data_IF_483714510483
#
_entry.id   IF_483714510483
#
_cell.length_a   1.000
_cell.length_b   1.000
_cell.length_c   1.000
_cell.angle_alpha   90.00
_cell.angle_beta   90.00
_cell.angle_gamma   90.00
#
_symmetry.space_group_name_H-M   'P 1'
#
loop_
_entity.id
_entity.type
_entity.pdbx_description
1 polymer ?
#
# COMPACT_ATOMS: atom_id res chain seq x y z
N UNK A 1 -99.44 -2.20 -51.85
CA UNK A 1 -99.18 -2.86 -52.96
C UNK A 1 -97.40 -3.70 -52.73
N UNK A 2 -97.44 -4.69 -52.90
CA UNK A 2 -95.61 -5.53 -52.41
C UNK A 2 -95.11 -5.18 -53.87
N UNK A 3 -93.94 -4.78 -54.04
CA UNK A 3 -93.12 -4.55 -55.63
C UNK A 3 -91.94 -5.58 -55.31
N UNK A 4 -91.80 -6.52 -55.49
CA UNK A 4 -91.02 -6.54 -55.81
C UNK A 4 -89.98 -6.10 -56.20
N UNK A 5 -88.41 -6.01 -55.30
CA UNK A 5 -86.87 -5.28 -55.91
C UNK A 5 -86.42 -6.37 -56.73
N UNK A 6 -86.18 -5.78 -58.14
CA UNK A 6 -85.11 -6.22 -58.89
C UNK A 6 -83.81 -7.35 -58.46
N UNK A 7 -83.62 -8.38 -58.52
CA UNK A 7 -82.82 -9.13 -58.08
C UNK A 7 -81.60 -8.16 -58.83
N UNK A 8 -80.56 -8.40 -58.06
CA UNK A 8 -78.65 -7.39 -58.11
C UNK A 8 -77.77 -8.38 -58.92
N UNK A 9 -77.13 -7.86 -59.43
CA UNK A 9 -76.00 -9.05 -60.20
C UNK A 9 -75.05 -9.35 -59.24
N UNK A 10 -74.99 -9.70 -58.05
CA UNK A 10 -74.43 -10.64 -56.90
C UNK A 10 -75.51 -11.93 -57.02
N UNK A 11 -76.63 -11.54 -56.89
CA UNK A 11 -77.49 -12.08 -56.46
C UNK A 11 -77.75 -13.34 -57.27
N UNK A 12 -77.07 -12.91 -58.51
CA UNK A 12 -77.56 -13.43 -60.25
C UNK A 12 -76.39 -14.26 -59.93
N UNK A 13 -75.32 -14.02 -60.37
CA UNK A 13 -73.92 -14.67 -59.54
C UNK A 13 -73.92 -15.81 -58.73
N UNK A 14 -74.66 -15.30 -57.73
CA UNK A 14 -74.20 -16.63 -56.33
C UNK A 14 -75.27 -17.73 -56.82
N UNK A 15 -76.80 -17.26 -57.24
CA UNK A 15 -77.53 -18.37 -57.92
C UNK A 15 -77.01 -19.59 -58.97
N UNK A 16 -76.23 -18.54 -59.97
CA UNK A 16 -75.24 -19.38 -60.87
C UNK A 16 -74.41 -19.77 -60.28
N UNK A 17 -73.64 -20.07 -59.40
CA UNK A 17 -72.16 -20.25 -58.93
C UNK A 17 -73.27 -21.56 -57.79
N UNK A 18 -74.48 -21.99 -56.73
CA UNK A 18 -75.05 -22.79 -56.38
C UNK A 18 -76.12 -23.66 -57.39
N UNK A 19 -75.70 -23.30 -59.26
CA UNK A 19 -76.36 -24.09 -59.48
C UNK A 19 -75.62 -24.92 -60.00
N UNK A 20 -74.33 -24.07 -60.93
CA UNK A 20 -73.53 -25.30 -61.09
C UNK A 20 -72.64 -26.05 -60.23
N UNK A 21 -72.35 -25.69 -58.86
CA UNK A 21 -71.90 -26.75 -57.59
C UNK A 21 -72.87 -27.69 -57.68
N UNK A 22 -74.25 -27.76 -57.35
CA UNK A 22 -75.39 -28.60 -57.65
C UNK A 22 -74.57 -29.52 -59.02
N UNK A 23 -74.81 -29.13 -60.11
CA UNK A 23 -74.92 -30.03 -61.23
C UNK A 23 -73.39 -30.68 -61.61
N UNK A 24 -72.28 -30.17 -61.02
CA UNK A 24 -71.10 -30.51 -61.34
C UNK A 24 -70.69 -31.49 -59.60
N UNK A 25 -71.52 -31.76 -59.20
CA UNK A 25 -71.74 -32.38 -57.53
C UNK A 25 -71.16 -33.50 -57.53
N UNK A 26 -71.25 -34.58 -58.58
CA UNK A 26 -70.67 -35.91 -58.36
C UNK A 26 -69.06 -36.14 -59.17
N UNK A 27 -69.04 -35.13 -59.83
CA UNK A 27 -67.61 -34.90 -60.34
C UNK A 27 -66.56 -34.73 -58.96
N UNK A 28 -66.98 -33.30 -58.10
CA UNK A 28 -66.37 -33.09 -57.23
C UNK A 28 -66.55 -34.13 -56.08
N UNK A 29 -67.62 -35.45 -55.70
CA UNK A 29 -67.29 -36.56 -55.26
C UNK A 29 -66.25 -37.30 -55.73
N UNK A 30 -66.37 -37.53 -56.98
CA UNK A 30 -64.86 -38.15 -57.87
C UNK A 30 -63.84 -37.40 -57.31
N UNK A 31 -63.79 -36.02 -57.39
CA UNK A 31 -62.68 -35.51 -57.05
C UNK A 31 -61.97 -35.67 -55.86
N UNK A 32 -63.13 -36.10 -54.66
CA UNK A 32 -62.64 -36.07 -53.40
C UNK A 32 -62.14 -37.72 -52.96
N UNK A 33 -62.99 -38.51 -53.76
CA UNK A 33 -61.90 -40.31 -53.70
C UNK A 33 -60.73 -40.57 -54.38
N UNK A 34 -60.83 -40.12 -55.55
CA UNK A 34 -59.87 -40.54 -56.84
C UNK A 34 -59.28 -39.64 -56.90
N UNK A 35 -58.76 -38.25 -56.27
CA UNK A 35 -58.10 -36.67 -56.53
C UNK A 35 -57.80 -36.84 -57.91
N UNK A 36 -56.88 -35.51 -57.97
CA UNK A 36 -56.95 -34.57 -59.23
C UNK A 36 -56.09 -35.55 -59.90
N UNK A 37 -55.00 -36.28 -59.90
CA UNK A 37 -54.57 -37.11 -60.51
C UNK A 37 -55.50 -38.26 -61.11
N UNK A 38 -56.18 -38.81 -60.58
CA UNK A 38 -57.20 -39.89 -60.30
C UNK A 38 -58.35 -39.53 -61.44
N UNK A 39 -58.86 -38.33 -61.51
CA UNK A 39 -59.61 -37.79 -62.33
C UNK A 39 -59.19 -37.48 -63.44
N UNK A 40 -57.86 -36.78 -64.00
CA UNK A 40 -57.62 -36.84 -65.24
C UNK A 40 -56.58 -38.11 -65.56
N UNK A 41 -56.64 -39.18 -65.01
CA UNK A 41 -56.55 -40.14 -65.54
C UNK A 41 -57.59 -40.83 -66.48
N UNK A 42 -58.86 -40.77 -65.64
CA UNK A 42 -60.25 -41.28 -65.57
C UNK A 42 -60.39 -40.14 -67.04
N UNK A 43 -60.31 -39.30 -66.74
CA UNK A 43 -60.99 -38.23 -68.53
C UNK A 43 -60.05 -38.47 -69.24
N UNK A 44 -58.30 -38.82 -69.68
CA UNK A 44 -57.37 -39.20 -70.58
C UNK A 44 -57.66 -40.58 -70.68
N UNK A 45 -58.34 -41.70 -69.88
CA UNK A 45 -58.92 -42.67 -70.60
C UNK A 45 -60.06 -42.86 -71.10
N UNK A 46 -61.10 -41.61 -70.87
CA UNK A 46 -62.38 -42.10 -71.61
C UNK A 46 -62.28 -41.18 -73.01
N UNK A 47 -61.11 -40.44 -73.06
CA UNK A 47 -60.96 -39.40 -74.33
C UNK A 47 -60.11 -40.56 -74.93
N UNK A 48 -58.93 -41.45 -74.27
CA UNK A 48 -58.32 -42.52 -75.69
C UNK A 48 -58.93 -43.55 -75.82
N UNK A 49 -60.65 -43.95 -75.08
CA UNK A 49 -61.41 -44.79 -75.55
C UNK A 49 -62.26 -44.09 -76.72
N UNK A 50 -62.93 -42.79 -76.82
CA UNK A 50 -63.15 -41.87 -77.59
C UNK A 50 -62.47 -41.79 -79.24
N UNK A 51 -61.43 -41.97 -78.35
CA UNK A 51 -60.34 -41.70 -79.77
C UNK A 51 -60.55 -42.89 -80.43
N UNK A 52 -60.05 -44.23 -79.63
CA UNK A 52 -60.36 -45.92 -80.34
C UNK A 52 -61.63 -45.96 -81.39
N UNK A 53 -62.82 -45.07 -80.47
CA UNK A 53 -64.22 -45.60 -80.77
C UNK A 53 -64.44 -45.07 -82.43
N UNK A 54 -63.45 -44.06 -82.58
CA UNK A 54 -63.39 -43.29 -83.86
C UNK A 54 -62.62 -43.73 -84.98
N UNK A 55 -61.64 -44.44 -84.38
CA UNK A 55 -60.80 -44.83 -85.20
C UNK A 55 -61.17 -46.64 -86.06
N UNK A 56 -61.69 -47.09 -85.14
CA UNK A 56 -62.13 -48.31 -85.51
C UNK A 56 -63.08 -48.77 -86.19
N UNK A 57 -63.99 -47.47 -86.66
CA UNK A 57 -65.21 -47.70 -87.70
C UNK A 57 -66.72 -48.10 -86.91
N UNK A 58 -66.37 -48.15 -85.47
CA UNK A 58 -67.14 -49.25 -85.04
C UNK A 58 -68.74 -47.77 -85.23
N UNK A 59 -69.84 -48.40 -84.63
CA UNK A 59 -71.11 -48.12 -84.89
C UNK A 59 -71.21 -46.49 -84.14
N UNK A 60 -71.19 -45.57 -85.21
CA UNK A 60 -71.49 -44.42 -84.50
C UNK A 60 -72.35 -43.82 -83.63
N UNK A 61 -73.28 -44.40 -83.57
CA UNK A 61 -74.44 -44.42 -82.47
C UNK A 61 -74.17 -44.17 -80.97
N UNK A 62 -73.03 -44.86 -80.63
CA UNK A 62 -72.63 -45.29 -79.49
C UNK A 62 -71.79 -44.10 -79.19
N UNK A 63 -70.77 -43.43 -80.13
CA UNK A 63 -69.84 -42.09 -79.80
C UNK A 63 -70.61 -40.84 -78.27
N UNK A 64 -71.67 -40.69 -79.10
CA UNK A 64 -72.24 -39.31 -78.23
C UNK A 64 -72.06 -39.52 -76.80
N UNK A 65 -72.27 -40.63 -75.62
CA UNK A 65 -72.41 -40.78 -74.15
C UNK A 65 -71.22 -40.63 -73.78
N UNK A 66 -69.80 -41.82 -74.17
CA UNK A 66 -68.54 -41.12 -73.72
C UNK A 66 -68.03 -39.97 -74.15
N UNK A 67 -68.76 -39.14 -75.13
CA UNK A 67 -68.00 -37.85 -75.02
C UNK A 67 -68.88 -36.94 -74.68
N UNK A 68 -70.03 -36.92 -74.25
CA UNK A 68 -71.00 -35.96 -73.23
C UNK A 68 -70.74 -36.11 -71.57
N UNK A 69 -69.93 -37.50 -71.27
CA UNK A 69 -69.35 -37.93 -70.16
C UNK A 69 -67.86 -37.59 -69.65
N UNK A 70 -67.04 -37.09 -70.61
CA UNK A 70 -65.62 -36.55 -70.69
C UNK A 70 -66.01 -35.00 -70.85
N UNK A 71 -66.68 -34.39 -71.84
CA UNK A 71 -67.15 -33.06 -71.68
C UNK A 71 -67.67 -32.36 -70.27
N UNK A 72 -68.62 -33.44 -69.32
CA UNK A 72 -68.85 -33.11 -68.13
C UNK A 72 -67.70 -33.42 -67.22
N UNK A 73 -66.97 -34.28 -67.15
CA UNK A 73 -65.72 -34.38 -66.53
C UNK A 73 -64.81 -33.33 -66.16
N UNK A 74 -64.64 -32.76 -67.75
CA UNK A 74 -63.19 -31.76 -68.18
C UNK A 74 -64.55 -30.66 -67.77
N UNK A 75 -65.26 -29.84 -67.62
CA UNK A 75 -66.41 -29.06 -67.16
C UNK A 75 -66.49 -28.70 -65.61
N UNK A 76 -66.38 -30.00 -65.37
CA UNK A 76 -66.39 -30.13 -63.76
C UNK A 76 -65.18 -29.78 -63.50
N UNK A 77 -63.93 -30.16 -64.05
CA UNK A 77 -62.76 -30.00 -63.34
C UNK A 77 -62.18 -28.92 -63.26
N UNK A 78 -62.56 -28.61 -64.57
CA UNK A 78 -62.30 -26.55 -65.21
C UNK A 78 -63.09 -26.25 -63.86
N UNK A 79 -64.57 -26.37 -63.77
CA UNK A 79 -65.32 -25.34 -63.08
C UNK A 79 -64.30 -25.59 -61.24
N UNK A 80 -64.21 -26.79 -60.57
CA UNK A 80 -63.49 -26.66 -59.85
C UNK A 80 -62.06 -26.14 -59.17
N UNK A 81 -61.20 -26.44 -60.41
CA UNK A 81 -59.79 -25.74 -60.17
C UNK A 81 -60.63 -24.13 -60.55
N UNK A 82 -61.13 -23.34 -61.42
CA UNK A 82 -61.39 -22.16 -61.33
C UNK A 82 -61.95 -21.57 -59.70
N UNK A 83 -62.89 -22.14 -59.10
CA UNK A 83 -63.29 -21.98 -57.95
C UNK A 83 -61.87 -21.98 -56.71
N UNK A 84 -61.05 -23.68 -56.91
CA UNK A 84 -60.39 -23.53 -55.73
C UNK A 84 -58.97 -21.94 -56.19
N UNK A 85 -58.80 -21.70 -57.36
CA UNK A 85 -57.63 -20.80 -57.91
C UNK A 85 -58.07 -19.02 -57.22
N UNK A 86 -59.41 -19.28 -57.52
CA UNK A 86 -60.61 -17.93 -57.32
C UNK A 86 -60.46 -17.33 -55.40
N UNK A 87 -60.92 -18.84 -55.04
CA UNK A 87 -60.53 -18.85 -53.31
C UNK A 87 -59.23 -18.30 -52.86
N UNK A 88 -57.93 -19.06 -53.60
CA UNK A 88 -56.80 -18.99 -53.09
C UNK A 88 -56.52 -17.23 -53.39
N UNK A 89 -56.90 -16.51 -54.66
CA UNK A 89 -56.69 -15.19 -54.92
C UNK A 89 -57.45 -14.50 -54.06
N UNK A 90 -58.67 -14.53 -53.22
CA UNK A 90 -59.41 -13.91 -52.74
C UNK A 90 -58.50 -13.54 -51.11
N UNK A 91 -58.13 -14.84 -50.80
CA UNK A 91 -56.89 -14.52 -49.49
C UNK A 91 -55.82 -13.97 -50.05
N UNK A 92 -55.12 -14.18 -50.83
CA UNK A 92 -53.46 -13.24 -51.16
C UNK A 92 -54.16 -12.04 -51.24
N UNK A 93 -55.33 -11.50 -51.82
CA UNK A 93 -55.44 -10.25 -51.97
C UNK A 93 -55.96 -9.42 -51.03
N UNK A 94 -56.80 -10.25 -50.25
CA UNK A 94 -57.44 -9.80 -48.71
C UNK A 94 -55.88 -9.52 -47.50
N UNK A 95 -54.87 -10.59 -47.73
CA UNK A 95 -53.93 -10.79 -46.74
C UNK A 95 -52.85 -9.46 -46.53
N UNK A 96 -53.23 -8.57 -45.87
CA UNK A 96 -52.31 -7.58 -45.72
C UNK A 96 -51.15 -7.89 -44.93
N UNK A 97 -49.81 -7.70 -45.66
CA UNK A 97 -48.22 -7.93 -44.96
C UNK A 97 -48.02 -7.94 -43.72
N UNK A 98 -48.99 -6.96 -42.44
CA UNK A 98 -48.34 -6.99 -41.48
C UNK A 98 -49.42 -7.45 -40.25
N UNK A 99 -50.67 -8.23 -40.81
CA UNK A 99 -51.38 -8.90 -39.88
C UNK A 99 -52.09 -10.64 -40.87
N UNK A 100 -51.88 -11.35 -40.49
CA UNK A 100 -51.85 -12.52 -40.96
C UNK A 100 -52.83 -13.30 -40.13
N UNK A 101 -54.27 -13.03 -40.13
CA UNK A 101 -55.55 -13.75 -39.32
C UNK A 101 -55.40 -15.28 -39.69
N UNK A 102 -55.01 -15.88 -38.46
CA UNK A 102 -55.12 -17.05 -38.54
C UNK A 102 -56.65 -17.80 -38.77
N UNK A 103 -57.39 -17.35 -38.42
CA UNK A 103 -58.90 -17.51 -38.36
C UNK A 103 -59.72 -17.94 -40.15
N UNK A 104 -59.10 -17.07 -40.89
CA UNK A 104 -59.64 -17.38 -42.24
C UNK A 104 -58.76 -18.25 -43.26
N UNK A 105 -58.25 -18.87 -42.84
CA UNK A 105 -57.30 -20.21 -43.80
C UNK A 105 -57.56 -21.29 -43.93
N UNK A 106 -58.78 -21.54 -43.09
CA UNK A 106 -59.55 -22.90 -43.32
C UNK A 106 -60.29 -23.48 -44.45
N UNK A 107 -58.71 -23.27 -45.66
CA UNK A 107 -59.40 -23.57 -47.07
C UNK A 107 -59.81 -25.38 -47.62
N UNK A 108 -61.13 -25.31 -47.79
CA UNK A 108 -61.79 -26.11 -47.92
C UNK A 108 -61.85 -26.79 -49.53
N UNK A 109 -60.82 -26.68 -49.88
CA UNK A 109 -60.08 -26.94 -51.36
C UNK A 109 -60.48 -28.45 -51.89
N UNK A 110 -61.25 -28.62 -53.05
CA UNK A 110 -61.61 -30.31 -53.29
C UNK A 110 -60.79 -30.94 -54.13
N UNK A 111 -59.74 -29.62 -54.99
CA UNK A 111 -58.80 -30.68 -56.00
C UNK A 111 -57.15 -29.75 -55.86
N UNK A 112 -57.37 -28.59 -54.96
CA UNK A 112 -55.90 -28.20 -54.86
C UNK A 112 -55.37 -28.61 -53.07
N UNK A 113 -56.12 -29.81 -52.49
CA UNK A 113 -55.91 -29.78 -51.11
C UNK A 113 -54.58 -29.92 -50.47
N UNK A 114 -53.74 -30.72 -51.60
CA UNK A 114 -52.02 -30.86 -50.70
C UNK A 114 -51.53 -29.47 -50.81
N UNK A 115 -51.73 -28.67 -52.07
CA UNK A 115 -50.93 -27.12 -51.97
C UNK A 115 -51.27 -26.39 -50.91
N UNK A 116 -52.72 -26.23 -50.95
CA UNK A 116 -53.72 -25.07 -49.65
C UNK A 116 -52.83 -25.46 -47.90
N UNK A 117 -52.51 -26.52 -47.90
CA UNK A 117 -52.24 -27.73 -46.87
C UNK A 117 -50.73 -27.17 -46.53
N UNK A 118 -50.07 -27.17 -47.75
CA UNK A 118 -48.60 -26.91 -47.35
C UNK A 118 -48.44 -25.07 -47.00
N UNK A 119 -49.47 -24.37 -48.28
CA UNK A 119 -49.17 -23.09 -48.01
C UNK A 119 -49.96 -22.41 -46.49
N UNK A 120 -50.76 -23.44 -46.05
CA UNK A 120 -51.02 -23.09 -44.70
C UNK A 120 -49.95 -23.19 -43.58
N UNK A 121 -49.36 -24.35 -43.42
CA UNK A 121 -48.34 -25.29 -42.63
C UNK A 121 -47.03 -23.76 -43.12
N UNK A 122 -47.26 -23.20 -44.45
CA UNK A 122 -46.41 -22.49 -44.29
C UNK A 122 -46.17 -20.98 -43.58
N UNK A 123 -47.48 -20.54 -44.04
CA UNK A 123 -48.07 -19.38 -43.19
C UNK A 123 -47.97 -19.42 -41.68
N UNK A 124 -48.61 -20.71 -41.21
CA UNK A 124 -48.27 -20.43 -39.82
C UNK A 124 -46.53 -20.92 -39.59
N UNK A 125 -45.70 -21.57 -40.23
CA UNK A 125 -44.12 -21.41 -40.21
C UNK A 125 -44.04 -19.72 -39.88
N UNK A 126 -44.12 -19.26 -41.04
CA UNK A 126 -43.85 -17.66 -40.57
C UNK A 126 -44.82 -16.67 -40.13
N UNK A 127 -45.55 -17.09 -39.35
CA UNK A 127 -46.04 -16.45 -37.75
C UNK A 127 -44.71 -16.97 -37.18
N UNK A 128 -45.05 -18.10 -36.56
CA UNK A 128 -44.36 -18.95 -35.79
C UNK A 128 -42.87 -18.03 -35.44
N UNK A 129 -42.22 -18.07 -36.73
CA UNK A 129 -41.00 -17.20 -37.10
C UNK A 129 -40.57 -15.73 -36.25
N UNK A 130 -41.98 -14.85 -37.26
CA UNK A 130 -42.05 -13.57 -36.65
C UNK A 130 -42.56 -13.41 -35.31
N UNK A 131 -43.08 -14.05 -34.89
CA UNK A 131 -43.60 -13.78 -33.03
C UNK A 131 -42.00 -14.22 -32.45
N UNK A 132 -41.60 -15.57 -32.89
CA UNK A 132 -39.98 -15.58 -32.45
C UNK A 132 -39.13 -14.55 -32.66
N UNK A 133 -38.83 -13.84 -33.57
CA UNK A 133 -38.55 -12.87 -33.70
C UNK A 133 -39.05 -11.20 -33.24
N UNK A 134 -39.94 -11.32 -32.55
CA UNK A 134 -40.71 -10.32 -31.42
C UNK A 134 -40.28 -10.50 -30.16
N UNK A 135 -40.43 -11.76 -29.90
CA UNK A 135 -39.93 -12.22 -28.67
C UNK A 135 -37.89 -11.59 -28.15
N UNK A 136 -37.01 -12.55 -29.39
CA UNK A 136 -36.30 -11.71 -29.38
C UNK A 136 -35.42 -10.57 -29.10
N UNK A 137 -36.41 -9.96 -30.53
CA UNK A 137 -36.46 -7.97 -30.21
C UNK A 137 -36.79 -7.28 -28.85
N UNK A 138 -37.17 -7.98 -28.33
CA UNK A 138 -37.88 -7.43 -26.51
C UNK A 138 -36.59 -7.90 -25.76
N UNK A 139 -36.07 -9.29 -26.14
CA UNK A 139 -34.76 -9.69 -25.14
C UNK A 139 -33.92 -8.96 -25.78
N UNK A 140 -33.23 -8.65 -26.75
CA UNK A 140 -32.25 -7.58 -27.02
C UNK A 140 -32.85 -6.40 -26.49
N UNK A 141 -33.89 -5.58 -26.58
CA UNK A 141 -34.21 -4.39 -26.28
C UNK A 141 -33.43 -4.34 -24.19
N UNK A 142 -34.00 -5.34 -23.48
CA UNK A 142 -34.06 -5.22 -22.37
C UNK A 142 -32.68 -5.66 -22.27
N UNK A 143 -31.57 -6.57 -22.63
CA UNK A 143 -30.41 -6.51 -22.72
C UNK A 143 -29.60 -5.43 -22.97
N UNK A 144 -29.88 -4.56 -23.73
CA UNK A 144 -29.49 -3.16 -24.04
C UNK A 144 -29.61 -2.35 -22.98
N UNK A 145 -30.58 -2.31 -22.42
CA UNK A 145 -31.39 -1.41 -20.89
C UNK A 145 -30.12 -1.73 -19.86
N UNK A 146 -30.01 -3.43 -19.67
CA UNK A 146 -28.79 -3.89 -18.58
C UNK A 146 -27.46 -3.13 -18.67
N UNK A 147 -26.78 -3.84 -20.33
CA UNK A 147 -25.77 -3.08 -20.86
C UNK A 147 -25.26 -1.41 -20.30
N UNK A 148 -26.26 -0.46 -20.88
CA UNK A 148 -26.57 0.66 -20.49
C UNK A 148 -26.20 1.19 -18.96
N UNK A 149 -27.39 0.35 -18.28
CA UNK A 149 -27.34 0.42 -16.53
C UNK A 149 -25.58 0.16 -15.86
N UNK A 150 -25.51 -0.80 -16.39
CA UNK A 150 -24.11 -1.41 -16.25
C UNK A 150 -22.92 -0.73 -16.64
N UNK A 151 -22.83 0.73 -17.70
CA UNK A 151 -22.22 0.93 -18.38
C UNK A 151 -22.18 2.20 -17.64
N UNK A 152 -22.98 3.09 -17.06
CA UNK A 152 -23.14 4.26 -15.98
C UNK A 152 -22.70 3.73 -14.95
N UNK A 153 -22.55 2.88 -14.26
CA UNK A 153 -22.86 2.21 -13.20
C UNK A 153 -20.81 1.96 -13.15
N UNK A 154 -20.43 1.11 -13.98
CA UNK A 154 -19.07 1.53 -14.16
C UNK A 154 -18.17 2.94 -14.79
N UNK A 155 -19.04 3.68 -15.26
CA UNK A 155 -18.36 5.19 -15.54
C UNK A 155 -18.08 5.47 -13.87
N UNK A 156 -19.09 5.89 -12.98
CA UNK A 156 -19.47 6.50 -11.58
C UNK A 156 -18.34 5.97 -10.73
N UNK A 157 -17.97 4.18 -10.64
CA UNK A 157 -17.03 3.43 -10.39
C UNK A 157 -15.53 4.09 -10.55
N UNK A 158 -15.67 4.24 -11.98
CA UNK A 158 -14.34 4.67 -12.60
C UNK A 158 -13.63 6.06 -12.69
N UNK A 159 -14.75 7.45 -12.01
CA UNK A 159 -14.69 8.62 -11.69
C UNK A 159 -14.16 8.46 -9.90
N UNK A 160 -15.13 7.54 -9.27
CA UNK A 160 -14.26 7.25 -7.83
C UNK A 160 -13.33 6.65 -7.79
N UNK A 161 -12.64 6.03 -8.52
CA UNK A 161 -11.36 5.14 -8.92
C UNK A 161 -10.62 6.50 -8.91
N UNK A 162 -10.92 7.22 -10.23
CA UNK A 162 -9.76 8.19 -10.49
C UNK A 162 -9.34 9.33 -9.01
N UNK A 163 -10.26 9.54 -8.79
CA UNK A 163 -10.12 10.50 -7.33
C UNK A 163 -9.39 9.91 -6.53
N UNK A 164 -9.76 8.61 -6.20
CA UNK A 164 -8.79 8.09 -5.07
C UNK A 164 -7.58 7.54 -5.10
N UNK A 165 -7.17 7.54 -6.66
CA UNK A 165 -6.22 7.47 -7.16
C UNK A 165 -5.21 8.61 -7.25
N UNK A 166 -5.34 10.04 -7.72
CA UNK A 166 -4.94 11.13 -7.72
C UNK A 166 -4.66 11.62 -6.26
N UNK A 167 -5.50 11.29 -5.37
CA UNK A 167 -5.67 10.95 -3.54
C UNK A 167 -4.20 10.66 -3.12
N UNK A 168 -4.35 9.15 -3.98
CA UNK A 168 -3.21 8.16 -3.35
C UNK A 168 -1.68 9.45 -3.58
N UNK A 169 -1.87 9.63 -5.22
CA UNK A 169 -0.72 10.10 -5.67
C UNK A 169 -0.01 11.29 -5.02
N UNK A 170 -0.54 12.31 -4.15
CA UNK A 170 -0.57 12.94 -3.46
C UNK A 170 0.15 12.66 -2.25
N UNK A 171 -0.55 11.81 -1.31
CA UNK A 171 0.00 11.19 -0.26
C UNK A 171 1.52 10.38 -0.53
N UNK A 172 1.76 10.14 -1.76
CA UNK A 172 3.43 9.06 -2.00
C UNK A 172 3.79 10.39 -2.47
N UNK A 173 3.67 11.44 -2.83
CA UNK A 173 4.22 13.07 -2.91
C UNK A 173 4.82 13.25 -1.70
N UNK A 174 3.87 12.91 -0.92
CA UNK A 174 4.19 13.47 1.08
C UNK A 174 4.98 13.22 1.24
N UNK A 175 5.04 11.61 1.24
CA UNK A 175 5.86 10.69 1.59
C UNK A 175 7.37 10.45 0.93
N UNK A 176 7.11 10.46 -0.50
CA UNK A 176 8.43 10.54 -0.73
C UNK A 176 9.69 11.98 -0.19
N UNK A 177 8.90 13.24 0.11
CA UNK A 177 9.04 14.49 0.67
C UNK A 177 9.90 13.98 1.97
N UNK A 178 8.83 13.05 3.28
CA UNK A 178 8.81 12.30 4.19
C UNK A 178 10.54 11.67 4.49
N UNK A 179 10.28 11.26 3.46
CA UNK A 179 11.74 9.75 3.64
C UNK A 179 13.20 10.58 3.19
N UNK A 180 13.13 11.80 2.03
CA UNK A 180 14.14 12.45 2.18
C UNK A 180 14.68 13.01 3.26
N UNK A 181 13.78 14.05 3.87
CA UNK A 181 13.63 14.24 5.31
C UNK A 181 14.46 13.72 6.19
N UNK A 182 14.18 12.51 6.50
CA UNK A 182 14.24 11.69 7.19
C UNK A 182 16.13 11.20 6.97
N UNK A 183 15.65 11.06 6.02
CA UNK A 183 17.28 10.61 5.30
C UNK A 183 18.48 11.53 5.59
N UNK A 184 18.09 12.77 5.53
CA UNK A 184 19.11 14.44 6.00
C UNK A 184 19.17 14.44 7.45
N UNK A 185 17.76 14.14 8.54
CA UNK A 185 18.13 14.04 9.94
C UNK A 185 18.72 12.89 10.43
N UNK A 186 19.10 11.58 9.92
CA UNK A 186 20.35 10.43 9.95
C UNK A 186 21.33 11.13 9.82
N UNK A 187 21.82 11.91 8.33
CA UNK A 187 23.32 12.29 7.96
C UNK A 187 23.89 13.05 9.47
N UNK A 188 23.01 14.15 9.43
CA UNK A 188 22.34 14.92 10.49
C UNK A 188 23.04 14.73 11.84
N UNK A 189 22.41 13.22 12.23
CA UNK A 189 22.37 13.03 13.55
C UNK A 189 24.05 11.78 13.69
N UNK A 190 23.81 10.80 12.47
CA UNK A 190 25.53 10.73 12.38
C UNK A 190 26.59 11.29 12.49
N UNK A 191 26.80 13.08 12.23
CA UNK A 191 28.09 13.85 12.04
C UNK A 191 27.23 13.92 13.46
N UNK A 192 26.75 14.85 14.36
CA UNK A 192 26.62 14.70 15.77
C UNK A 192 27.14 13.78 16.82
N UNK A 193 26.84 12.31 16.35
CA UNK A 193 27.20 11.37 17.49
C UNK A 193 28.77 10.85 16.56
N UNK A 194 29.52 11.20 15.43
CA UNK A 194 30.65 11.07 14.99
C UNK A 194 31.58 12.50 16.06
N UNK A 195 30.79 13.65 16.21
CA UNK A 195 31.79 14.65 16.79
C UNK A 195 31.64 14.30 18.63
N UNK A 196 30.64 14.00 18.90
CA UNK A 196 30.49 13.59 20.45
C UNK A 196 31.37 12.42 20.55
N UNK A 197 31.84 11.75 19.90
CA UNK A 197 32.65 10.43 19.94
C UNK A 197 34.07 11.13 20.54
N UNK A 198 34.26 12.05 18.92
CA UNK A 198 35.67 12.75 19.24
C UNK A 198 36.20 14.18 20.31
N UNK A 199 34.95 14.20 21.03
CA UNK A 199 35.17 15.19 21.97
C UNK A 199 35.07 14.01 23.47
N UNK A 200 34.90 12.84 23.58
CA UNK A 200 34.76 12.10 24.22
C UNK A 200 36.69 11.36 24.61
N UNK A 201 36.81 10.97 22.77
CA UNK A 201 38.21 11.26 22.70
C UNK A 201 39.02 12.02 23.67
N UNK A 202 38.94 13.78 23.12
CA UNK A 202 39.70 14.47 23.61
C UNK A 202 39.65 15.16 24.96
N UNK A 203 38.45 14.29 25.63
CA UNK A 203 38.05 14.80 27.14
C UNK A 203 38.86 13.84 28.06
N UNK A 204 38.85 12.25 27.24
CA UNK A 204 39.78 11.12 28.21
C UNK A 204 40.88 11.48 28.33
N UNK A 205 41.66 12.10 26.83
CA UNK A 205 43.18 12.23 26.73
C UNK A 205 43.31 13.81 27.68
N UNK A 206 42.64 14.56 27.61
CA UNK A 206 42.90 15.84 29.18
C UNK A 206 42.99 14.83 30.35
N UNK A 207 41.59 14.07 30.56
CA UNK A 207 41.95 13.39 32.37
C UNK A 207 42.67 12.81 32.13
N UNK A 208 43.21 11.84 31.75
CA UNK A 208 44.65 11.25 31.56
C UNK A 208 45.67 11.99 31.52
N UNK A 209 45.94 13.30 31.11
CA UNK A 209 47.11 14.04 31.37
C UNK A 209 46.89 14.52 32.58
N UNK A 210 45.91 15.14 33.28
CA UNK A 210 45.73 15.32 34.61
C UNK A 210 46.20 14.72 35.32
N UNK A 211 45.77 13.09 35.17
CA UNK A 211 46.22 12.10 36.21
C UNK A 211 47.67 12.14 35.93
N UNK A 212 48.11 12.15 35.42
CA UNK A 212 49.85 12.31 35.52
C UNK A 212 50.07 13.17 36.03
N UNK A 213 49.52 14.61 35.57
CA UNK A 213 50.14 15.97 36.69
C UNK A 213 50.25 15.76 37.87
N UNK A 214 48.65 14.97 38.74
CA UNK A 214 48.31 14.92 39.48
C UNK A 214 49.11 13.87 40.52
N UNK A 215 49.38 13.05 39.45
CA UNK A 215 50.80 11.24 40.33
C UNK A 215 52.11 12.30 40.86
N UNK A 216 52.52 13.33 39.42
CA UNK A 216 53.39 14.18 39.48
C UNK A 216 53.81 14.98 41.27
N UNK A 217 52.43 15.34 41.05
CA UNK A 217 52.48 16.16 42.76
C UNK A 217 52.20 15.31 43.97
N UNK A 218 51.85 13.72 43.79
CA UNK A 218 52.07 13.17 44.94
C UNK A 218 53.56 12.92 45.23
N UNK A 219 54.41 12.63 44.31
CA UNK A 219 55.48 12.27 44.42
C UNK A 219 56.39 13.44 44.80
N UNK A 220 56.38 14.63 44.43
CA UNK A 220 57.15 15.82 45.04
C UNK A 220 56.29 16.03 46.72
N UNK A 221 55.29 15.89 47.07
CA UNK A 221 54.74 15.95 48.31
C UNK A 221 55.12 14.64 49.18
N UNK A 222 55.54 13.48 48.52
CA UNK A 222 56.05 12.41 48.91
C UNK A 222 57.22 12.68 49.52
N UNK A 223 58.26 13.12 48.51
CA UNK A 223 59.74 13.61 48.69
C UNK A 223 59.64 15.11 49.85
N UNK A 224 58.99 15.68 49.66
CA UNK A 224 58.75 16.87 50.38
C UNK A 224 58.34 16.20 52.13
N UNK A 225 57.33 15.38 52.23
CA UNK A 225 57.33 14.72 53.68
C UNK A 225 58.46 14.25 54.31
N UNK A 226 59.35 13.49 53.16
CA UNK A 226 60.83 13.11 53.55
C UNK A 226 61.33 13.70 54.41
N UNK A 227 61.70 15.07 53.72
CA UNK A 227 62.43 16.01 53.96
C UNK A 227 62.40 17.12 54.90
N UNK A 228 61.08 16.66 54.97
CA UNK A 228 60.61 17.42 56.82
C UNK A 228 60.77 16.50 57.93
N UNK A 229 60.53 15.15 57.38
CA UNK A 229 60.84 14.27 58.54
C UNK A 229 62.50 13.86 59.21
N UNK A 230 63.32 14.65 57.89
CA UNK A 230 64.62 14.63 57.86
C UNK A 230 64.88 15.81 58.73
N UNK A 231 64.48 17.06 58.71
CA UNK A 231 64.32 18.46 58.99
C UNK A 231 63.94 18.24 60.95
N UNK A 232 63.13 17.59 60.91
CA UNK A 232 62.52 17.45 62.20
C UNK A 232 63.51 17.00 63.45
N UNK A 233 64.49 15.50 62.73
CA UNK A 233 65.32 14.93 63.12
C UNK A 233 66.61 15.72 63.65
N UNK A 234 66.88 16.37 62.49
CA UNK A 234 68.05 17.55 62.61
C UNK A 234 67.45 18.88 63.81
N UNK A 235 66.62 19.11 63.82
CA UNK A 235 66.08 20.08 64.61
C UNK A 235 66.00 19.23 66.14
N UNK A 236 65.79 17.92 66.23
CA UNK A 236 65.85 17.62 67.59
C UNK A 236 67.09 17.19 68.15
N UNK A 237 68.01 16.87 66.95
CA UNK A 237 69.59 17.12 67.29
C UNK A 237 70.63 18.19 68.22
N UNK A 238 69.51 18.98 67.41
CA UNK A 238 70.07 20.97 67.52
C UNK A 238 69.53 20.74 68.89
N UNK A 239 68.62 21.01 69.18
CA UNK A 239 68.20 21.25 70.55
C UNK A 239 68.70 19.85 71.70
N UNK A 240 69.05 19.17 71.41
CA UNK A 240 70.02 18.04 72.33
C UNK A 240 71.22 18.60 72.56
N UNK A 241 71.61 19.35 71.59
CA UNK A 241 73.03 19.40 71.67
C UNK A 241 72.84 20.81 72.56
N UNK A 242 72.21 22.11 72.60
CA UNK A 242 72.04 23.24 73.14
C UNK A 242 71.64 22.72 74.19
N UNK A 243 70.56 21.70 75.04
CA UNK A 243 70.48 21.67 76.50
C UNK A 243 71.94 21.12 76.50
N UNK A 244 72.13 20.81 76.32
CA UNK A 244 73.99 20.11 76.76
C UNK A 244 74.71 21.51 77.00
N UNK A 245 74.69 22.05 76.01
CA UNK A 245 75.60 23.79 76.37
C UNK A 245 75.23 24.43 77.31
N UNK A 246 74.10 24.42 77.51
CA UNK A 246 73.00 25.25 78.19
C UNK A 246 73.58 24.31 80.06
N UNK A 247 73.23 23.30 80.37
CA UNK A 247 74.04 22.36 81.06
C UNK A 247 75.48 22.71 81.51
N UNK A 248 76.06 22.63 80.92
CA UNK A 248 78.21 22.74 80.95
C UNK A 248 78.22 24.27 81.21
N UNK A 249 76.94 25.27 80.56
CA UNK A 249 77.41 26.52 81.05
C UNK A 249 77.28 27.21 82.49
N UNK A 250 75.82 26.13 82.99
CA UNK A 250 75.31 26.23 84.32
C UNK A 250 76.24 25.35 85.37
N UNK A 251 77.05 24.48 84.96
CA UNK A 251 78.01 23.75 85.70
C UNK A 251 79.27 24.78 85.90
N UNK A 252 79.32 25.32 84.70
CA UNK A 252 81.17 26.42 84.83
C UNK A 252 80.43 27.77 85.26
N UNK A 253 79.76 28.26 85.45
CA UNK A 253 79.46 28.80 85.92
C UNK A 253 79.16 28.83 87.71
N UNK A 254 78.45 27.34 87.93
CA UNK A 254 79.19 26.98 89.46
C UNK A 254 80.56 26.93 89.78
N UNK A 255 81.13 26.14 89.17
CA UNK A 255 82.43 26.36 89.01
C UNK A 255 83.00 27.36 89.23
N UNK A 256 82.61 27.80 88.30
CA UNK A 256 83.60 29.54 88.75
C UNK A 256 83.16 30.51 89.72
N UNK A 257 81.57 30.34 90.62
CA UNK A 257 81.46 31.04 91.70
C UNK A 257 82.27 30.22 92.61
N UNK A 258 82.35 28.86 92.32
CA UNK A 258 83.27 28.23 93.95
C UNK A 258 85.07 28.57 93.88
N UNK A 259 85.29 28.54 92.82
CA UNK A 259 86.60 29.61 92.49
C UNK A 259 86.70 31.13 92.67
N UNK A 260 86.20 31.72 92.48
CA UNK A 260 85.93 32.76 93.00
C UNK A 260 85.50 32.83 94.48
N UNK A 261 84.73 32.08 95.08
CA UNK A 261 85.09 32.08 96.84
C UNK A 261 85.87 31.73 97.61
N UNK A 262 86.85 30.55 96.58
CA UNK A 262 88.44 30.36 97.45
C UNK A 262 89.20 31.09 97.05
N UNK A 263 89.13 31.67 95.70
CA UNK A 263 90.18 32.98 95.73
C UNK A 263 90.06 34.45 96.67
N UNK A 264 88.50 34.63 96.79
CA UNK A 264 88.78 35.52 98.18
C UNK A 264 88.80 34.97 99.53
N UNK A 265 89.02 33.53 99.41
CA UNK A 265 89.25 33.09 100.72
C UNK A 265 90.74 33.00 100.94
N UNK A 266 91.63 32.89 100.07
CA UNK A 266 92.90 33.07 99.86
C UNK A 266 93.45 34.19 99.81
N UNK A 267 92.97 35.56 100.22
CA UNK A 267 93.29 37.17 100.18
C UNK A 267 94.04 37.51 99.46
N UNK A 268 95.24 38.25 99.81
CA UNK A 268 95.99 38.95 98.45
C UNK A 268 96.67 38.01 97.09
N UNK A 269 97.02 36.52 97.91
CA UNK A 269 97.59 35.19 97.12
C UNK A 269 96.33 35.23 95.86
N UNK A 270 95.14 35.37 96.43
CA UNK A 270 94.15 35.02 94.94
C UNK A 270 93.63 35.97 94.39
N UNK A 271 93.80 37.13 94.46
CA UNK A 271 93.74 38.33 93.60
C UNK A 271 93.41 37.81 92.28
N UNK A 272 94.58 37.19 91.85
CA UNK A 272 94.42 37.42 90.24
C UNK A 272 93.54 36.01 89.83
N UNK A 273 93.48 35.03 90.80
CA UNK A 273 92.59 34.18 90.35
C UNK A 273 90.90 34.61 90.97
N UNK A 274 90.49 35.16 91.76
CA UNK A 274 89.54 35.79 91.50
C UNK A 274 88.74 36.82 90.32
N UNK A 275 89.73 37.61 89.32
CA UNK A 275 89.55 37.91 88.32
C UNK A 275 89.21 37.07 86.87
N UNK A 276 89.82 36.12 87.11
CA UNK A 276 89.77 34.84 86.22
C UNK A 276 88.73 34.20 86.61
N UNK A 277 88.17 33.73 87.87
CA UNK A 277 86.95 33.30 88.45
C UNK A 277 85.51 34.10 87.62
N UNK A 278 85.85 35.38 87.93
CA UNK A 278 84.54 36.31 87.37
C UNK A 278 84.49 36.23 86.42
N UNK A 279 85.23 36.47 85.30
CA UNK A 279 85.35 36.23 84.09
C UNK A 279 84.65 35.25 83.41
N UNK A 280 85.23 33.55 83.67
CA UNK A 280 84.49 32.55 83.59
C UNK A 280 83.25 32.41 83.50
N UNK A 281 82.94 33.20 84.78
CA UNK A 281 81.35 33.34 85.12
C UNK A 281 80.49 34.11 84.16
N UNK A 282 80.85 35.14 83.85
CA UNK A 282 80.11 36.25 82.36
C UNK A 282 79.90 35.16 81.57
N UNK A 283 81.61 34.61 80.79
CA UNK A 283 81.21 33.79 80.09
C UNK A 283 80.76 32.62 79.91
N UNK A 284 80.27 31.69 81.11
CA UNK A 284 79.19 30.96 81.24
C UNK A 284 78.14 31.21 81.43
N UNK A 285 77.75 32.84 81.85
CA UNK A 285 76.45 33.14 81.91
C UNK A 285 76.17 33.60 80.73
N UNK A 286 76.66 34.35 79.81
CA UNK A 286 76.32 34.76 77.91
C UNK A 286 76.52 33.57 77.27
N UNK A 287 77.09 32.07 77.92
CA UNK A 287 76.97 31.07 77.27
C UNK A 287 75.63 30.56 77.21
N UNK A 288 75.16 30.07 78.24
CA UNK A 288 73.87 29.80 79.26
C UNK A 288 72.49 31.08 78.35
N UNK A 289 72.81 32.04 78.04
CA UNK A 289 71.74 32.79 77.53
C UNK A 289 71.94 32.85 76.42
N UNK A 290 72.69 32.59 75.82
CA UNK A 290 72.75 31.98 73.78
C UNK A 290 72.22 31.01 73.93
N UNK A 291 72.77 29.75 74.48
CA UNK A 291 71.99 28.78 74.21
C UNK A 291 70.69 28.53 74.52
N UNK A 292 70.07 29.44 75.58
CA UNK A 292 68.49 29.91 76.23
C UNK A 292 68.02 30.30 74.43
N UNK A 293 68.87 31.10 74.26
CA UNK A 293 68.05 31.77 72.43
C UNK A 293 67.91 30.96 71.22
N UNK A 294 69.32 30.47 71.13
CA UNK A 294 69.35 28.87 70.15
C UNK A 294 67.93 27.80 70.65
N UNK A 295 67.63 27.79 71.37
CA UNK A 295 66.58 26.51 71.86
C UNK A 295 65.37 26.89 71.57
N UNK A 296 64.72 29.01 72.06
CA UNK A 296 63.88 29.30 71.34
C UNK A 296 63.50 29.31 70.06
N UNK A 297 64.49 29.64 69.12
CA UNK A 297 64.51 29.52 67.84
C UNK A 297 64.27 28.09 67.17
N UNK A 298 64.93 26.67 67.85
CA UNK A 298 64.92 25.83 67.32
C UNK A 298 63.67 25.15 67.84
N UNK A 299 62.66 25.74 68.21
CA UNK A 299 61.48 25.96 69.08
C UNK A 299 60.53 26.22 67.96
N UNK A 300 60.97 26.76 67.09
CA UNK A 300 59.97 27.67 66.44
C UNK A 300 60.14 27.26 65.21
N UNK A 301 60.98 27.05 64.59
CA UNK A 301 62.11 26.10 63.62
C UNK A 301 61.15 24.39 63.35
N UNK A 302 61.39 23.98 65.01
CA UNK A 302 60.38 22.36 64.79
C UNK A 302 58.47 22.82 64.71
N UNK A 303 58.14 23.78 65.43
CA UNK A 303 56.91 23.89 65.10
C UNK A 303 56.32 24.30 63.48
N UNK A 304 57.19 25.55 62.99
CA UNK A 304 57.39 25.48 61.32
C UNK A 304 57.19 23.70 60.48
N UNK A 305 58.21 22.74 60.81
CA UNK A 305 58.27 21.94 60.87
C UNK A 305 56.84 20.95 60.51
N UNK A 306 56.69 20.74 62.03
CA UNK A 306 54.93 20.23 62.23
C UNK A 306 54.04 20.79 61.29
N UNK A 307 54.06 22.24 61.01
CA UNK A 307 53.06 22.83 60.26
C UNK A 307 53.21 22.63 58.74
N UNK A 308 54.35 23.01 58.30
CA UNK A 308 54.43 21.90 56.91
C UNK A 308 54.41 20.83 56.73
N UNK A 309 54.49 19.61 57.68
CA UNK A 309 54.50 18.24 57.05
C UNK A 309 52.91 18.10 57.51
N UNK A 310 52.29 18.56 58.17
CA UNK A 310 50.64 18.40 58.02
C UNK A 310 49.99 18.61 56.90
N UNK A 311 50.22 20.37 56.31
CA UNK A 311 49.87 20.71 55.36
C UNK A 311 50.33 20.03 53.59
N UNK A 312 51.49 19.29 53.84
CA UNK A 312 51.77 18.30 52.84
C UNK A 312 50.96 16.62 53.19
N UNK A 313 50.97 16.64 54.26
CA UNK A 313 50.02 15.52 54.85
C UNK A 313 48.02 15.37 54.09
N UNK A 314 47.83 16.91 54.29
CA UNK A 314 46.31 17.01 53.71
C UNK A 314 46.28 17.38 52.33
N UNK A 315 47.50 17.87 51.37
CA UNK A 315 47.63 17.78 49.98
C UNK A 315 47.67 16.32 49.35
N UNK A 316 48.62 15.56 49.93
CA UNK A 316 48.29 13.91 49.79
C UNK A 316 47.18 13.64 49.40
N UNK A 317 46.06 13.86 50.52
CA UNK A 317 45.36 13.37 50.84
C UNK A 317 43.97 13.76 49.66
N UNK A 318 44.05 15.39 49.78
CA UNK A 318 43.36 16.14 48.32
C UNK A 318 43.73 15.64 46.86
N UNK A 319 44.62 15.24 46.43
CA UNK A 319 46.00 14.71 45.33
C UNK A 319 45.07 13.10 45.00
N UNK A 320 45.07 12.39 45.99
CA UNK A 320 43.94 11.03 46.26
C UNK A 320 42.47 10.98 45.82
N UNK A 321 41.64 12.42 46.51
CA UNK A 321 40.20 12.02 45.76
C UNK A 321 40.01 12.78 44.94
N UNK A 322 41.35 13.49 44.25
CA UNK A 322 41.20 13.90 42.51
C UNK A 322 41.60 12.97 41.73
N UNK A 323 42.27 12.06 42.60
CA UNK A 323 42.32 10.67 41.43
C UNK A 323 41.25 10.09 41.09
N UNK A 324 40.90 10.14 42.27
CA UNK A 324 39.01 9.03 41.95
C UNK A 324 38.23 9.84 41.09
N UNK A 325 37.92 10.96 41.42
CA UNK A 325 36.96 12.15 39.97
C UNK A 325 37.98 11.95 39.01
N UNK A 326 39.20 12.17 38.73
CA UNK A 326 39.17 11.91 37.31
C UNK A 326 39.06 10.42 36.87
N UNK A 327 39.28 9.15 38.00
CA UNK A 327 38.74 7.94 37.11
C UNK A 327 37.28 7.95 36.85
N UNK A 328 36.69 8.19 37.59
CA UNK A 328 35.06 8.04 37.32
C UNK A 328 34.85 9.37 36.13
N UNK A 329 35.69 10.13 35.82
CA UNK A 329 35.28 11.11 35.02
C UNK A 329 35.64 10.42 33.92
N UNK A 330 36.83 9.54 33.36
CA UNK A 330 37.39 8.83 32.74
C UNK A 330 36.27 7.57 32.19
N UNK A 331 35.46 6.78 33.11
CA UNK A 331 34.58 6.22 32.76
C UNK A 331 33.49 6.63 32.17
N UNK A 332 32.71 7.88 32.78
CA UNK A 332 32.00 8.82 32.01
C UNK A 332 32.25 8.68 30.49
N UNK A 333 33.68 9.21 30.28
CA UNK A 333 33.82 9.39 29.18
C UNK A 333 33.91 8.41 28.22
N UNK A 334 34.15 6.92 28.43
CA UNK A 334 34.14 5.58 28.00
C UNK A 334 32.85 5.47 27.60
N UNK A 335 31.76 5.89 28.71
CA UNK A 335 30.34 5.10 28.68
C UNK A 335 29.57 6.06 27.31
N UNK A 336 29.84 7.47 27.05
CA UNK A 336 29.81 8.27 26.37
C UNK A 336 30.19 7.71 25.08
N UNK A 337 31.46 7.40 24.56
CA UNK A 337 32.16 6.90 23.85
C UNK A 337 31.36 5.54 23.43
N UNK A 338 31.11 4.83 23.90
CA UNK A 338 30.01 3.59 23.55
C UNK A 338 28.95 3.90 23.19
N UNK A 339 28.39 4.82 23.85
CA UNK A 339 26.77 5.31 23.53
C UNK A 339 27.10 5.60 22.16
N UNK A 340 27.38 6.84 21.80
CA UNK A 340 27.62 7.66 20.79
C UNK A 340 28.11 6.53 19.01
N UNK A 341 28.95 5.39 19.73
CA UNK A 341 29.20 4.33 19.01
C UNK A 341 28.06 3.82 18.54
N UNK A 342 27.30 3.30 19.20
CA UNK A 342 26.09 2.59 19.29
C UNK A 342 25.30 3.03 18.10
N UNK A 343 24.69 4.22 18.95
CA UNK A 343 23.99 5.65 18.58
C UNK A 343 24.67 5.72 16.22
N UNK A 344 25.65 5.36 16.18
CA UNK A 344 26.36 5.57 15.04
C UNK A 344 25.70 4.57 14.16
N UNK A 345 25.66 3.13 15.02
CA UNK A 345 25.02 1.87 14.46
C UNK A 345 23.19 1.55 14.01
N UNK A 346 22.90 2.71 14.65
CA UNK A 346 21.78 2.98 14.80
C UNK A 346 21.32 3.75 13.68
N UNK A 347 21.93 4.55 13.32
CA UNK A 347 21.77 5.74 12.31
C UNK A 347 22.33 4.68 10.99
N UNK A 348 23.52 4.22 10.85
CA UNK A 348 23.19 3.18 9.76
C UNK A 348 21.99 2.69 9.61
N UNK A 349 21.73 1.60 10.48
CA UNK A 349 20.21 0.61 10.21
C UNK A 349 19.26 1.59 9.73
N UNK A 350 18.76 3.05 10.11
CA UNK A 350 17.55 4.20 10.38
C UNK A 350 18.09 4.39 8.15
N UNK A 351 19.15 4.79 8.26
CA UNK A 351 19.27 4.78 7.02
C UNK A 351 19.43 4.05 5.37
N UNK A 352 19.51 2.24 6.12
CA UNK A 352 19.22 1.17 5.49
C UNK A 352 17.62 1.26 4.53
N UNK A 353 16.55 1.38 6.59
CA UNK A 353 15.41 1.08 6.51
C UNK A 353 14.68 2.67 5.36
N UNK A 354 15.34 3.54 5.65
CA UNK A 354 14.96 5.07 5.07
C UNK A 354 15.07 4.79 3.53
N UNK A 355 16.59 4.15 3.00
CA UNK A 355 16.82 3.59 1.63
C UNK A 355 15.56 2.89 1.41
N UNK A 356 15.43 1.61 1.93
CA UNK A 356 14.19 0.32 1.54
C UNK A 356 13.16 1.29 1.47
N UNK A 357 12.44 2.34 2.28
CA UNK A 357 11.14 3.15 2.09
C UNK A 357 11.13 3.78 0.98
N UNK A 358 12.39 4.54 0.27
CA UNK A 358 12.37 5.19 -0.80
C UNK A 358 12.20 4.15 -1.73
N UNK A 359 12.73 2.99 -2.09
CA UNK A 359 12.03 1.91 -2.75
C UNK A 359 11.10 1.40 -2.97
N UNK A 360 10.50 1.42 -1.62
CA UNK A 360 8.63 0.95 -1.65
C UNK A 360 8.23 1.89 -2.33
N UNK A 361 8.27 3.46 -1.75
CA UNK A 361 7.30 4.58 -2.06
C UNK A 361 7.34 4.97 -3.15
N UNK A 362 8.19 4.47 -4.35
CA UNK A 362 8.13 3.95 -6.22
C UNK A 362 7.71 3.43 -6.61
N UNK A 363 7.70 2.18 -5.90
CA UNK A 363 7.21 0.91 -6.27
C UNK A 363 5.55 1.48 -6.25
N UNK A 364 5.18 1.96 -5.33
CA UNK A 364 3.76 2.17 -4.82
C UNK A 364 3.20 3.45 -5.87
N UNK A 365 4.41 4.25 -6.10
CA UNK A 365 3.68 5.37 -7.01
C UNK A 365 3.62 4.54 -8.34
N UNK A 366 4.52 3.87 -8.73
CA UNK A 366 4.18 3.21 -10.17
C UNK A 366 2.54 2.19 -10.41
N UNK A 367 2.66 1.78 -9.34
CA UNK A 367 1.26 1.03 -9.33
C UNK A 367 0.20 1.94 -8.78
N UNK A 368 0.39 3.33 -8.56
CA UNK A 368 -0.75 4.34 -8.16
C UNK A 368 -0.92 4.95 -9.98
N UNK A 369 0.02 5.07 -10.76
CA UNK A 369 -0.18 5.39 -11.94
C UNK A 369 -0.40 4.49 -13.07
N UNK A 370 -0.23 3.03 -12.91
CA UNK A 370 -0.71 1.87 -13.47
C UNK A 370 -2.46 1.49 -13.41
N UNK A 371 -3.10 2.05 -11.81
CA UNK A 371 -4.35 2.16 -11.61
C UNK A 371 -5.19 2.94 -12.51
N UNK A 372 -4.46 4.14 -12.56
CA UNK A 372 -4.99 5.69 -13.22
C UNK A 372 -5.04 5.23 -14.38
N UNK A 373 -4.45 4.64 -15.12
CA UNK A 373 -4.47 4.67 -16.53
C UNK A 373 -4.91 3.07 -16.54
N UNK A 374 -5.21 1.94 -16.12
CA UNK A 374 -6.85 1.58 -15.78
C UNK A 374 -7.62 1.71 -15.82
N UNK A 375 -8.13 2.79 -14.52
CA UNK A 375 -9.18 3.42 -14.58
C UNK A 375 -9.65 4.28 -16.21
N UNK A 376 -8.28 5.14 -16.86
CA UNK A 376 -8.83 5.77 -17.81
C UNK A 376 -9.18 5.00 -18.52
N UNK A 377 -9.06 3.49 -18.93
CA UNK A 377 -9.21 2.66 -20.03
C UNK A 377 -10.81 2.41 -19.79
N UNK A 378 -10.91 2.04 -18.14
CA UNK A 378 -12.24 1.59 -18.29
C UNK A 378 -13.82 2.74 -18.13
N UNK A 379 -13.29 3.93 -18.46
CA UNK A 379 -13.92 5.08 -18.42
C UNK A 379 -14.10 4.84 -20.18
N UNK A 380 -13.00 4.76 -21.02
CA UNK A 380 -13.57 4.70 -22.41
C UNK A 380 -14.46 3.60 -22.83
N UNK A 381 -13.75 2.36 -22.18
CA UNK A 381 -14.72 1.07 -22.34
C UNK A 381 -16.15 1.64 -21.68
N UNK A 382 -16.66 2.00 -20.89
CA UNK A 382 -17.93 2.44 -20.44
C UNK A 382 -18.86 2.92 -21.40
N UNK A 383 -17.94 4.07 -21.78
CA UNK A 383 -18.71 5.31 -22.59
C UNK A 383 -18.87 4.27 -24.30
N UNK A 384 -17.78 3.37 -24.56
CA UNK A 384 -18.29 2.67 -25.65
C UNK A 384 -19.10 1.50 -25.21
N UNK A 385 -19.69 1.20 -24.28
CA UNK A 385 -20.69 0.02 -24.02
C UNK A 385 -21.68 0.92 -23.87
N UNK A 386 -21.87 2.13 -23.09
CA UNK A 386 -23.37 2.87 -23.15
C UNK A 386 -23.56 2.87 -24.68
N UNK A 387 -22.99 3.58 -26.13
CA UNK A 387 -23.46 3.94 -27.05
C UNK A 387 -23.76 2.53 -27.78
N UNK A 388 -22.99 1.45 -27.45
CA UNK A 388 -23.74 0.32 -28.53
C UNK A 388 -25.03 -0.43 -27.69
N UNK A 389 -25.12 -0.19 -26.55
CA UNK A 389 -26.40 -0.23 -25.52
C UNK A 389 -27.30 0.87 -26.67
N UNK A 390 -27.41 1.62 -26.62
CA UNK A 390 -28.15 3.04 -26.98
C UNK A 390 -28.17 2.90 -28.40
N UNK A 391 -27.37 2.13 -28.81
CA UNK A 391 -27.56 2.06 -30.42
C UNK A 391 -28.44 0.63 -30.73
N UNK A 392 -28.40 -0.46 -29.54
CA UNK A 392 -29.04 -1.46 -30.17
C UNK A 392 -30.31 -1.15 -29.25
N UNK A 393 -30.54 -0.80 -28.42
CA UNK A 393 -31.94 -0.38 -27.90
C UNK A 393 -32.76 0.80 -29.18
N UNK A 394 -31.86 1.45 -29.99
CA UNK A 394 -32.88 2.65 -31.11
C UNK A 394 -33.03 1.37 -32.33
N UNK A 395 -32.07 0.22 -32.67
CA UNK A 395 -32.77 -0.99 -33.60
C UNK A 395 -33.31 -1.95 -33.11
N UNK A 396 -33.95 -1.81 -32.05
CA UNK A 396 -35.28 -2.62 -31.50
C UNK A 396 -35.93 -1.68 -31.30
N UNK A 397 -36.24 -0.13 -31.59
CA UNK A 397 -37.94 0.40 -32.20
C UNK A 397 -38.14 0.75 -33.09
N UNK A 398 -37.22 0.92 -33.75
CA UNK A 398 -37.16 0.91 -34.94
C UNK A 398 -38.11 0.17 -36.35
N UNK A 399 -39.14 -0.07 -35.96
CA UNK A 399 -40.59 -0.76 -36.84
C UNK A 399 -40.38 -0.26 -38.10
#
# INVERSE_FOLDING_TARGET
MFVPKPLTATGLRARKNLMLQLLFTPVSALLRSAGLNGTVYLVSTMLAVCALMVLSSASQVYLPVPLLCTLYLCAGLLFALRHDISQLQSIFNQQNPQQLDHQQLLIKTTTLGTLTGRLQSLFTDVERAQQSHADRIEEIAFSAQELRASADLLAANTEQQSAATAAGAAAIVEMTQGVENVAGLVREAAGLASRANQYAIQGSQQVKAATESIHNIDMAASSSAELMQGLNEQSRNIHEITDLIRSISEQTNLLALNAAIEAARAGDQGRGFSVVADEVRVLASRSHESANDISVRIQQISAGISNAAEKISAMRGLTSDSVARAETASQSLADIQQQTGTLQSHMASVATTTHEQSQATNEVSERIDEVHQAAARNSELANQTARVAIHMADLTQKK
#
